data_IF_765415132992
#
_entry.id   IF_765415132992
#
_cell.length_a   1.000
_cell.length_b   1.000
_cell.length_c   1.000
_cell.angle_alpha   90.00
_cell.angle_beta   90.00
_cell.angle_gamma   90.00
#
_symmetry.space_group_name_H-M   'P 1'
#
loop_
_entity.id
_entity.type
_entity.pdbx_description
1 polymer ?
#
# COMPACT_ATOMS: atom_id res chain seq x y z
N UNK A 1 -9.53 -8.57 3.07
CA UNK A 1 -8.48 -8.33 2.77
C UNK A 1 -7.42 -9.30 3.54
N UNK A 2 -8.23 -10.12 4.69
CA UNK A 2 -7.73 -11.16 5.65
C UNK A 2 -7.35 -12.31 4.55
N UNK A 3 -8.26 -12.53 3.83
CA UNK A 3 -7.95 -13.76 3.15
C UNK A 3 -7.07 -13.91 2.05
N UNK A 4 -6.43 -12.41 1.00
CA UNK A 4 -5.97 -12.51 0.47
C UNK A 4 -4.29 -12.14 0.70
N UNK A 5 -4.15 -11.79 2.27
CA UNK A 5 -3.16 -11.67 3.03
C UNK A 5 -2.54 -13.00 3.46
N UNK A 6 -3.51 -14.04 3.48
CA UNK A 6 -3.23 -15.44 4.19
C UNK A 6 -2.65 -15.08 5.98
N UNK A 7 -3.90 -14.01 6.37
CA UNK A 7 -3.56 -13.97 7.85
C UNK A 7 -4.38 -13.99 8.77
N UNK A 8 -3.79 -14.68 10.37
CA UNK A 8 -4.80 -14.89 11.25
C UNK A 8 -5.83 -13.36 12.00
N UNK A 9 -6.75 -13.31 12.47
CA UNK A 9 -7.85 -12.77 13.18
C UNK A 9 -7.17 -12.09 13.66
N UNK A 10 -5.84 -12.63 14.71
CA UNK A 10 -4.94 -11.51 15.26
C UNK A 10 -3.62 -11.00 14.96
N UNK A 11 -3.42 -11.07 13.63
CA UNK A 11 -2.69 -10.48 13.21
C UNK A 11 -2.99 -9.02 12.98
N UNK A 12 -2.07 -8.52 13.20
CA UNK A 12 -1.63 -6.62 12.49
C UNK A 12 -1.42 -6.64 11.15
N UNK A 13 -2.39 -5.32 10.86
CA UNK A 13 -1.83 -4.83 9.52
C UNK A 13 -2.05 -3.41 9.54
N UNK A 14 -0.66 -2.64 8.63
CA UNK A 14 -1.28 -1.38 8.49
C UNK A 14 -2.00 -0.71 7.20
N UNK A 15 -2.71 -0.12 7.19
CA UNK A 15 -3.73 0.18 6.45
C UNK A 15 -2.78 1.42 5.77
N UNK A 16 -2.50 2.15 4.34
CA UNK A 16 -2.07 2.99 4.12
C UNK A 16 -3.16 3.58 2.65
N UNK A 17 -3.29 4.50 2.94
CA UNK A 17 -3.78 5.34 1.40
C UNK A 17 -3.50 6.37 1.22
N UNK A 18 -2.96 6.71 -0.21
CA UNK A 18 -1.81 7.22 -0.97
C UNK A 18 -2.65 8.20 -2.05
N UNK A 19 -2.64 9.69 -2.59
CA UNK A 19 -2.36 9.70 -3.73
C UNK A 19 -1.22 9.70 -4.58
N UNK A 20 -1.15 9.28 -5.80
CA UNK A 20 0.08 9.67 -6.41
C UNK A 20 0.02 11.28 -7.57
N UNK A 21 0.62 11.84 -7.43
CA UNK A 21 0.75 13.31 -8.24
C UNK A 21 1.63 12.82 -9.28
N UNK A 22 1.18 12.85 -10.82
CA UNK A 22 2.31 12.35 -11.74
C UNK A 22 1.86 14.04 -12.85
N UNK A 23 2.79 14.53 -13.08
CA UNK A 23 2.81 15.93 -14.68
C UNK A 23 1.80 17.15 -13.30
N UNK A 24 1.11 17.19 -11.84
CA UNK A 24 0.55 17.99 -11.50
C UNK A 24 -0.39 17.34 -10.71
N UNK A 25 -1.22 16.56 -11.21
CA UNK A 25 -2.59 15.64 -11.70
C UNK A 25 -2.40 14.02 -10.26
N UNK A 26 -3.57 14.61 -9.62
CA UNK A 26 -4.15 13.20 -8.94
C UNK A 26 -3.92 11.92 -9.66
N UNK A 27 -3.56 10.85 -10.07
CA UNK A 27 -3.56 10.77 -10.98
C UNK A 27 -3.72 8.80 -10.25
N UNK A 28 -3.85 8.81 -9.36
CA UNK A 28 -3.77 7.40 -8.93
C UNK A 28 -4.43 7.36 -7.13
N UNK A 29 -5.21 6.54 -6.60
CA UNK A 29 -5.54 6.16 -5.44
C UNK A 29 -4.99 4.62 -5.07
N UNK A 30 -3.91 4.67 -4.10
CA UNK A 30 -3.45 3.61 -3.85
C UNK A 30 -3.80 3.04 -2.37
N UNK A 31 -4.00 1.88 -2.04
CA UNK A 31 -4.86 1.23 -1.03
C UNK A 31 -4.25 0.29 -0.72
N UNK A 32 -2.84 0.41 0.43
CA UNK A 32 -1.83 -0.76 0.58
C UNK A 32 -1.98 -1.34 2.00
N UNK A 33 -2.25 -2.20 1.51
CA UNK A 33 -2.19 -3.61 3.15
C UNK A 33 -0.75 -4.10 3.71
N UNK A 34 -0.07 -3.90 4.45
CA UNK A 34 0.78 -4.62 4.84
C UNK A 34 0.82 -5.52 6.14
N UNK A 35 1.15 -6.50 6.36
CA UNK A 35 1.38 -7.27 7.30
C UNK A 35 2.12 -6.67 8.18
N UNK A 36 2.10 -6.38 9.84
CA UNK A 36 2.85 -5.87 10.56
C UNK A 36 4.12 -6.84 11.34
N UNK A 37 3.80 -8.50 10.83
CA UNK A 37 4.81 -9.00 11.24
C UNK A 37 6.55 -9.16 10.08
N UNK A 38 5.62 -8.65 8.82
CA UNK A 38 7.11 -8.39 8.00
C UNK A 38 7.65 -7.02 7.66
N UNK A 39 6.47 -6.03 8.22
CA UNK A 39 6.84 -4.59 7.88
C UNK A 39 6.15 -3.82 9.33
N UNK A 40 7.29 -4.11 10.50
CA UNK A 40 7.19 -3.42 11.93
C UNK A 40 7.11 -2.12 11.88
N UNK A 41 7.48 -1.28 11.12
CA UNK A 41 7.46 0.16 11.64
C UNK A 41 6.92 0.47 9.71
N UNK A 42 6.45 1.44 9.87
CA UNK A 42 6.20 2.43 8.31
C UNK A 42 5.61 3.68 8.97
N UNK A 43 6.48 4.82 8.24
CA UNK A 43 6.30 6.34 8.43
C UNK A 43 6.07 7.15 7.61
N UNK A 44 5.32 7.95 7.19
CA UNK A 44 4.85 9.26 6.46
C UNK A 44 6.54 9.14 5.42
N UNK A 45 7.40 9.29 6.06
CA UNK A 45 8.78 9.88 4.75
C UNK A 45 8.68 8.23 3.98
N UNK A 46 8.45 7.30 4.88
CA UNK A 46 8.55 5.89 4.24
C UNK A 46 7.09 5.94 2.81
N UNK A 47 6.08 6.16 3.55
CA UNK A 47 4.97 6.51 2.54
C UNK A 47 5.10 7.20 1.22
N UNK A 48 5.82 8.45 1.77
CA UNK A 48 6.08 9.21 1.03
C UNK A 48 6.81 9.10 -0.58
N UNK A 49 7.83 7.76 -0.09
CA UNK A 49 8.98 7.41 -1.33
C UNK A 49 7.83 6.19 -1.87
N UNK A 50 9.12 5.03 -2.01
CA UNK A 50 8.89 3.82 -2.65
C UNK A 50 8.91 2.69 -1.16
N UNK A 51 7.81 2.54 -1.14
CA UNK A 51 7.54 1.53 0.23
C UNK A 51 8.26 -0.01 -0.53
N UNK A 52 8.02 -0.31 -1.11
CA UNK A 52 8.96 -1.62 -1.84
C UNK A 52 10.56 -1.47 -1.78
N UNK A 53 11.37 0.03 -2.25
CA UNK A 53 12.40 -0.07 -2.10
C UNK A 53 12.27 0.06 -0.34
N UNK A 54 11.52 0.63 0.48
CA UNK A 54 11.79 0.28 2.09
C UNK A 54 12.28 -1.45 2.23
N UNK A 55 11.02 -1.99 1.87
CA UNK A 55 10.84 -3.73 1.97
C UNK A 55 12.02 -4.23 1.95
N UNK A 56 13.21 -4.23 0.88
CA UNK A 56 13.31 -4.75 -0.16
C UNK A 56 14.97 -4.05 0.48
N UNK A 57 15.57 -2.83 0.44
CA UNK A 57 16.48 -2.29 0.84
C UNK A 57 17.12 -2.18 2.35
N UNK A 58 15.73 -1.61 3.05
CA UNK A 58 15.99 -1.60 5.07
C UNK A 58 15.63 -2.71 5.11
N UNK A 59 14.29 -3.50 5.06
CA UNK A 59 14.10 -4.94 5.18
C UNK A 59 14.73 -6.01 4.87
N UNK A 60 15.32 -6.25 4.23
CA UNK A 60 15.97 -6.51 3.55
C UNK A 60 15.19 -8.23 3.02
N UNK A 61 14.06 -7.83 2.47
CA UNK A 61 12.95 -8.99 2.00
C UNK A 61 12.85 -8.84 0.60
N UNK A 62 13.09 -10.65 0.00
CA UNK A 62 13.04 -10.64 -0.95
C UNK A 62 11.49 -10.35 -1.57
N UNK A 63 11.28 -9.74 -2.71
CA UNK A 63 10.09 -9.80 -3.41
C UNK A 63 9.79 -10.84 -4.61
N UNK A 64 9.09 -12.04 -4.35
CA UNK A 64 9.54 -12.76 -5.10
C UNK A 64 8.96 -13.47 -6.28
N UNK A 65 7.48 -12.57 -6.38
CA UNK A 65 6.45 -12.66 -7.42
C UNK A 65 5.11 -11.74 -6.77
N UNK A 66 4.23 -11.19 -7.90
CA UNK A 66 2.90 -10.27 -7.37
C UNK A 66 1.59 -11.25 -8.36
N UNK A 67 0.78 -11.00 -7.47
CA UNK A 67 -0.35 -11.49 -8.41
C UNK A 67 -1.25 -10.09 -8.84
N UNK A 68 -1.58 -10.34 -9.81
CA UNK A 68 -2.58 -8.87 -10.15
C UNK A 68 -3.76 -9.13 -11.10
N UNK A 69 -4.83 -8.50 -10.83
CA UNK A 69 -6.39 -8.36 -11.08
C UNK A 69 -6.68 -6.90 -11.39
N UNK A 70 -7.17 -6.97 -12.70
CA UNK A 70 -7.41 -5.58 -13.66
C UNK A 70 -8.73 -5.72 -13.80
N UNK A 71 -9.51 -4.71 -13.57
CA UNK A 71 -11.17 -4.35 -13.91
C UNK A 71 -11.40 -3.14 -13.70
N UNK A 72 -12.60 -2.89 -14.82
CA UNK A 72 -12.71 -1.29 -15.06
C UNK A 72 -14.11 -1.08 -14.20
N UNK A 73 -13.71 0.09 -13.57
CA UNK A 73 -15.29 0.52 -12.93
C UNK A 73 -15.65 1.84 -12.39
N UNK A 74 -16.60 2.40 -12.77
CA UNK A 74 -17.14 3.83 -12.27
C UNK A 74 -15.86 4.56 -11.71
N UNK A 75 -15.35 5.49 -11.56
CA UNK A 75 -15.00 6.39 -10.24
C UNK A 75 -16.21 6.49 -9.48
N UNK A 76 -16.03 5.85 -8.26
CA UNK A 76 -16.73 6.89 -7.00
C UNK A 76 -16.33 8.00 -6.38
N UNK A 77 -17.47 8.78 -6.24
CA UNK A 77 -17.02 9.91 -5.28
C UNK A 77 -16.13 9.51 -3.82
N UNK A 78 -14.76 9.82 -3.99
CA UNK A 78 -13.93 9.62 -2.82
C UNK A 78 -13.73 10.67 -2.45
N UNK A 79 -14.25 11.92 -1.48
CA UNK A 79 -13.93 12.95 -0.36
C UNK A 79 -12.35 12.47 -0.29
N UNK A 80 -11.16 12.49 -0.87
CA UNK A 80 -10.06 13.01 -0.60
C UNK A 80 -10.12 14.42 0.14
N UNK A 81 -10.60 15.01 0.85
CA UNK A 81 -9.86 16.06 2.10
C UNK A 81 -8.37 15.10 2.60
N UNK A 82 -7.73 16.35 1.96
CA UNK A 82 -6.24 16.46 2.64
C UNK A 82 -5.90 17.96 3.04
N UNK A 83 -6.25 18.34 4.22
CA UNK A 83 -5.66 19.16 4.49
C UNK A 83 -3.75 19.56 4.85
#
# INVERSE_FOLDING_TARGET
IKDKLEIGINDKVWKIVRTRNIDGEKIILDKDYLVQKYVDNITHEICENSIYEYIEGKLGLKIAYAKKEITVQSATLVLIFCP
#
